data_IF_589033193891
#
_entry.id   IF_589033193891
#
_cell.length_a   1.000
_cell.length_b   1.000
_cell.length_c   1.000
_cell.angle_alpha   90.00
_cell.angle_beta   90.00
_cell.angle_gamma   90.00
#
_symmetry.space_group_name_H-M   'P 1'
#
loop_
_entity.id
_entity.type
_entity.pdbx_description
1 polymer ?
#
# COMPACT_ATOMS: atom_id res chain seq x y z
N UNK A 1 -4.21 -9.43 3.92
CA UNK A 1 -5.45 -8.86 5.34
C UNK A 1 -6.66 -9.21 4.57
N UNK A 2 -7.72 -9.86 5.05
CA UNK A 2 -9.23 -9.77 4.79
C UNK A 2 -10.19 -8.60 5.70
N UNK A 3 -10.86 -8.17 5.30
CA UNK A 3 -11.46 -8.02 3.81
C UNK A 3 -10.20 -7.07 2.99
N UNK A 4 -10.18 -7.30 1.98
CA UNK A 4 -9.20 -6.72 1.12
C UNK A 4 -9.75 -6.07 -0.51
N UNK A 5 -8.60 -5.70 -1.11
CA UNK A 5 -9.36 -4.77 -2.49
C UNK A 5 -9.23 -6.63 -3.80
N UNK A 6 -10.13 -6.42 -4.36
CA UNK A 6 -9.98 -8.21 -4.78
C UNK A 6 -9.35 -8.43 -5.91
N UNK A 7 -8.53 -7.98 -6.08
CA UNK A 7 -7.16 -8.01 -7.47
C UNK A 7 -6.33 -8.93 -6.76
N UNK A 8 -5.55 -8.49 -5.27
CA UNK A 8 -4.93 -8.93 -4.62
C UNK A 8 -4.77 -10.79 -4.82
N UNK A 9 -5.76 -11.16 -4.23
CA UNK A 9 -5.99 -12.58 -4.23
C UNK A 9 -5.29 -12.89 -5.73
N UNK A 10 -6.53 -12.68 -6.91
CA UNK A 10 -6.46 -13.48 -8.22
C UNK A 10 -5.03 -12.92 -8.89
N UNK A 11 -4.35 -12.05 -8.49
CA UNK A 11 -2.79 -11.44 -9.14
C UNK A 11 -1.75 -12.38 -8.46
N UNK A 12 -2.28 -12.87 -7.57
CA UNK A 12 -1.05 -13.70 -6.59
C UNK A 12 -1.36 -15.01 -7.18
N UNK A 13 -2.61 -15.77 -7.37
CA UNK A 13 -2.86 -16.67 -8.11
C UNK A 13 -2.37 -16.80 -9.25
N UNK A 14 -2.69 -15.45 -10.44
CA UNK A 14 -1.68 -15.56 -11.73
C UNK A 14 -0.44 -15.27 -11.58
N UNK A 15 0.40 -15.31 -10.65
CA UNK A 15 1.85 -15.77 -10.34
C UNK A 15 2.03 -16.77 -9.78
N UNK A 16 1.76 -17.65 -9.84
CA UNK A 16 1.91 -19.50 -9.37
C UNK A 16 2.19 -19.09 -8.21
N UNK A 17 1.63 -17.83 -7.01
CA UNK A 17 1.35 -18.15 -5.25
C UNK A 17 0.42 -18.69 -5.01
N UNK A 18 0.46 -18.75 -3.75
CA UNK A 18 -0.94 -19.20 -3.34
C UNK A 18 -0.79 -18.76 -1.93
N UNK A 19 -2.26 -18.10 -2.17
CA UNK A 19 -2.49 -16.44 -0.99
C UNK A 19 -2.88 -17.01 0.08
N UNK A 20 -2.42 -16.48 1.14
CA UNK A 20 -3.14 -17.09 2.55
C UNK A 20 -3.25 -15.59 3.09
N UNK A 21 -4.65 -15.38 4.04
CA UNK A 21 -4.86 -14.32 4.69
C UNK A 21 -5.03 -14.15 6.04
N UNK A 22 -4.76 -13.13 6.66
CA UNK A 22 -4.79 -12.99 8.14
C UNK A 22 -6.31 -12.06 8.03
N UNK A 23 -6.98 -12.06 9.26
CA UNK A 23 -8.01 -11.60 9.12
C UNK A 23 -7.78 -9.89 9.88
N UNK A 24 -8.74 -9.06 9.64
CA UNK A 24 -9.12 -7.86 10.48
C UNK A 24 -10.42 -8.08 10.97
N UNK A 25 -10.19 -7.44 12.16
CA UNK A 25 -11.46 -7.80 12.84
C UNK A 25 -11.90 -6.26 13.68
N UNK A 26 -12.76 -6.56 13.20
CA UNK A 26 -13.36 -4.97 13.86
C UNK A 26 -13.33 -4.96 15.52
N UNK A 27 -12.99 -3.16 15.64
CA UNK A 27 -13.71 -3.04 17.25
C UNK A 27 -14.44 -2.10 17.24
N UNK A 28 -14.74 -1.59 18.58
CA UNK A 28 -14.91 -0.34 18.92
C UNK A 28 -13.82 0.93 18.30
N UNK A 29 -12.92 1.07 18.54
CA UNK A 29 -12.08 1.57 17.57
C UNK A 29 -11.50 1.64 16.49
N UNK A 30 -12.32 0.53 15.29
CA UNK A 30 -11.70 0.17 13.93
C UNK A 30 -11.12 -0.79 14.07
N UNK A 31 -10.26 -1.42 13.18
CA UNK A 31 -9.99 -2.44 12.85
C UNK A 31 -8.74 -3.07 13.02
N UNK A 32 -8.10 -4.45 13.82
CA UNK A 32 -6.86 -4.91 13.90
C UNK A 32 -6.61 -6.31 13.54
N UNK A 33 -5.63 -6.71 13.85
CA UNK A 33 -5.53 -8.41 13.52
C UNK A 33 -4.81 -8.46 14.39
N UNK A 34 -4.96 -10.10 14.35
CA UNK A 34 -4.27 -10.92 15.35
C UNK A 34 -3.06 -11.28 14.63
N UNK A 35 -1.75 -10.97 15.89
CA UNK A 35 -0.31 -11.51 15.26
C UNK A 35 0.00 -12.55 15.67
N UNK A 36 -0.35 -13.23 16.19
CA UNK A 36 -0.43 -15.00 15.98
C UNK A 36 -1.25 -15.58 14.68
N UNK A 37 -1.77 -14.86 14.56
CA UNK A 37 -2.83 -15.33 13.38
C UNK A 37 -2.24 -15.18 11.93
N UNK A 38 -1.62 -13.79 11.75
CA UNK A 38 -0.74 -13.48 10.87
C UNK A 38 0.73 -13.55 11.10
N UNK A 39 1.02 -14.17 12.32
CA UNK A 39 2.67 -15.25 12.10
C UNK A 39 2.71 -16.32 11.62
N UNK A 40 1.40 -17.05 11.92
CA UNK A 40 1.08 -18.27 11.53
C UNK A 40 0.89 -18.37 9.63
N UNK A 41 0.46 -17.32 9.31
CA UNK A 41 0.17 -17.26 7.85
C UNK A 41 1.57 -17.44 6.93
N UNK A 42 2.67 -17.09 7.82
CA UNK A 42 4.12 -17.09 7.18
C UNK A 42 5.00 -18.58 7.40
N UNK A 43 5.85 -18.78 6.76
CA UNK A 43 6.37 -20.08 6.74
C UNK A 43 8.03 -19.79 5.66
N UNK A 44 8.32 -20.73 5.62
CA UNK A 44 9.91 -20.94 4.65
C UNK A 44 9.56 -20.71 3.31
N UNK A 45 8.02 -20.99 2.79
CA UNK A 45 7.99 -20.78 1.34
C UNK A 45 7.02 -19.18 0.99
N UNK A 46 6.67 -18.66 2.12
CA UNK A 46 6.50 -16.69 2.02
C UNK A 46 7.19 -16.03 1.32
N UNK A 47 6.76 -15.63 0.30
CA UNK A 47 7.39 -14.96 -0.78
C UNK A 47 7.27 -13.48 -0.85
N UNK A 48 6.04 -12.99 0.11
CA UNK A 48 5.89 -11.72 0.24
C UNK A 48 4.72 -11.47 0.82
N UNK A 49 4.38 -10.71 0.97
CA UNK A 49 2.99 -10.12 1.79
C UNK A 49 2.52 -8.33 0.80
N UNK A 50 1.39 -9.04 0.75
CA UNK A 50 0.26 -7.60 0.54
C UNK A 50 -0.04 -7.16 1.45
N UNK A 51 -0.17 -5.38 1.86
CA UNK A 51 -0.69 -4.54 2.35
C UNK A 51 -1.27 -3.40 1.64
N UNK A 52 -2.23 -2.99 2.29
CA UNK A 52 -3.55 -1.65 1.35
C UNK A 52 -3.00 -0.97 2.86
N UNK A 53 -2.34 0.75 2.80
CA UNK A 53 -2.55 1.60 3.87
C UNK A 53 -2.42 2.83 3.61
N UNK A 54 -3.65 3.74 3.76
CA UNK A 54 -4.58 3.33 4.33
C UNK A 54 -5.85 1.93 3.13
N UNK A 55 -6.56 1.18 4.05
CA UNK A 55 -7.22 0.28 3.96
C UNK A 55 -8.22 -0.24 3.04
N UNK A 56 -8.04 -0.71 1.53
CA UNK A 56 -9.79 -0.85 0.75
C UNK A 56 -10.26 -1.68 1.18
N UNK A 57 -11.09 -2.44 1.95
CA UNK A 57 -12.51 -1.23 2.23
C UNK A 57 -12.71 -0.42 3.40
N UNK A 58 -11.52 -1.13 4.48
CA UNK A 58 -11.95 -1.09 5.95
C UNK A 58 -11.70 0.66 6.40
N UNK A 59 -11.14 1.14 5.55
CA UNK A 59 -10.36 2.45 5.63
C UNK A 59 -9.19 2.27 7.25
N UNK A 60 -8.77 1.19 7.59
CA UNK A 60 -7.60 0.87 8.80
C UNK A 60 -6.55 1.68 8.11
N UNK A 61 -5.85 2.45 9.22
CA UNK A 61 -4.86 3.22 8.91
C UNK A 61 -4.12 2.59 9.60
N UNK A 62 -2.51 1.54 9.85
CA UNK A 62 -1.40 0.67 10.65
C UNK A 62 -0.90 1.40 11.24
N UNK A 63 -0.84 1.06 12.53
CA UNK A 63 -0.07 2.12 13.71
C UNK A 63 1.49 1.50 13.19
N UNK A 64 2.36 2.59 13.77
CA UNK A 64 3.77 2.54 13.77
C UNK A 64 4.06 0.92 14.52
N UNK A 65 3.57 0.29 15.20
CA UNK A 65 3.78 -0.15 15.99
C UNK A 65 3.27 -2.01 15.34
N UNK A 66 2.22 -1.99 14.33
CA UNK A 66 1.88 -2.85 13.61
C UNK A 66 2.53 -3.14 12.40
N UNK A 67 3.17 -1.86 11.70
CA UNK A 67 3.89 -1.68 10.56
C UNK A 67 5.45 -2.46 11.24
N UNK A 68 5.83 -2.36 12.18
CA UNK A 68 6.79 -2.95 12.69
C UNK A 68 6.87 -4.25 12.93
N UNK A 69 5.96 -4.82 13.17
CA UNK A 69 5.44 -5.86 13.51
C UNK A 69 5.39 -7.16 11.58
N UNK A 70 4.94 -6.45 11.01
CA UNK A 70 4.95 -6.89 10.14
C UNK A 70 6.28 -6.80 9.00
N UNK A 71 7.10 -5.54 9.36
CA UNK A 71 8.46 -5.88 9.19
C UNK A 71 9.19 -6.78 9.19
N UNK A 72 8.93 -7.05 10.88
CA UNK A 72 10.02 -8.30 11.35
C UNK A 72 9.60 -9.28 10.75
N UNK A 73 8.58 -9.71 10.41
CA UNK A 73 8.39 -11.27 9.79
C UNK A 73 8.70 -11.27 8.54
N UNK A 74 8.99 -9.89 7.59
CA UNK A 74 9.02 -9.73 6.59
C UNK A 74 10.89 -10.23 6.61
N UNK A 75 11.66 -9.37 7.47
CA UNK A 75 12.90 -10.07 7.80
C UNK A 75 12.95 -11.39 8.23
N UNK A 76 12.22 -11.93 8.99
CA UNK A 76 12.51 -13.18 9.67
C UNK A 76 12.04 -14.28 8.55
N UNK A 77 11.29 -13.86 7.78
CA UNK A 77 11.26 -14.62 6.38
C UNK A 77 11.78 -14.65 5.15
N UNK A 78 12.36 -13.42 4.85
CA UNK A 78 13.16 -12.98 4.22
C UNK A 78 11.94 -12.62 2.98
N UNK A 79 11.23 -12.08 3.05
CA UNK A 79 9.95 -11.65 2.48
C UNK A 79 9.68 -10.47 1.73
N UNK A 80 9.45 -10.00 0.79
CA UNK A 80 8.73 -8.91 0.11
C UNK A 80 7.91 -8.44 0.80
N UNK A 81 8.08 -7.03 0.84
CA UNK A 81 6.69 -6.51 1.06
C UNK A 81 5.94 -5.36 -0.36
N UNK A 82 4.43 -5.68 -0.83
CA UNK A 82 4.02 -5.32 -1.79
C UNK A 82 2.81 -4.02 -0.94
N UNK A 83 3.02 -2.74 -0.98
CA UNK A 83 2.19 -1.84 0.32
C UNK A 83 1.73 -0.98 -1.26
N UNK A 84 0.16 -0.74 -0.61
CA UNK A 84 -0.61 -0.28 -1.83
C UNK A 84 -1.07 0.77 -0.79
N UNK A 85 -0.28 2.05 -1.17
CA UNK A 85 -0.63 3.24 -0.42
C UNK A 85 -1.30 4.36 -1.83
N UNK A 86 -2.06 4.00 -1.99
CA UNK A 86 -2.93 5.24 -3.21
C UNK A 86 -3.71 5.58 -2.32
N UNK A 87 -3.64 5.69 -1.15
CA UNK A 87 -4.79 6.63 -0.12
C UNK A 87 -3.97 7.11 1.18
N UNK A 88 -2.62 7.75 0.95
CA UNK A 88 -2.05 8.20 1.53
C UNK A 88 -2.36 9.37 2.01
N UNK A 89 -2.58 9.92 1.30
CA UNK A 89 -3.13 11.88 1.74
C UNK A 89 -4.69 11.49 2.69
N UNK A 90 -5.09 9.97 2.19
CA UNK A 90 -6.61 10.39 2.49
C UNK A 90 -6.92 9.46 3.83
N UNK A 91 -6.50 10.92 4.74
CA UNK A 91 -6.50 9.76 6.53
C UNK A 91 -7.03 10.91 7.23
N UNK A 92 -7.98 10.81 8.28
CA UNK A 92 -8.88 11.68 8.63
C UNK A 92 -9.06 11.38 10.28
N UNK A 93 -9.18 11.78 11.08
CA UNK A 93 -9.66 11.58 12.37
C UNK A 93 -11.05 10.87 13.15
N UNK A 94 -11.35 9.69 13.60
CA UNK A 94 -12.24 9.03 13.74
C UNK A 94 -12.96 10.09 15.03
N UNK A 95 -12.04 10.99 15.82
CA UNK A 95 -12.97 11.45 17.01
C UNK A 95 -12.71 12.97 16.33
N UNK A 96 -13.76 13.54 16.76
CA UNK A 96 -14.34 15.19 16.14
C UNK A 96 -12.89 16.14 16.42
N UNK A 97 -11.82 15.65 17.73
CA UNK A 97 -10.93 17.00 18.37
C UNK A 97 -9.57 16.19 18.16
N UNK A 98 -9.22 14.85 17.38
CA UNK A 98 -7.90 14.30 17.52
C UNK A 98 -7.00 14.74 16.50
N UNK A 99 -5.98 14.39 16.44
CA UNK A 99 -5.14 14.21 15.21
C UNK A 99 -5.31 13.75 14.16
N UNK A 100 -5.28 13.97 12.65
CA UNK A 100 -5.34 12.62 11.61
C UNK A 100 -4.20 11.91 11.98
N UNK A 101 -4.65 10.44 11.75
CA UNK A 101 -4.26 9.29 11.77
C UNK A 101 -3.03 9.61 10.84
N UNK A 102 -1.59 9.40 11.41
CA UNK A 102 -0.61 9.50 10.12
C UNK A 102 -0.20 8.26 9.38
N UNK A 103 -0.17 8.48 8.12
CA UNK A 103 0.17 7.56 6.86
C UNK A 103 1.67 6.97 7.20
N UNK A 104 2.10 5.76 7.53
CA UNK A 104 3.33 5.45 7.85
C UNK A 104 3.65 4.30 6.51
N UNK A 105 4.78 4.96 5.47
CA UNK A 105 4.97 4.16 4.52
C UNK A 105 5.69 2.97 5.24
N UNK A 106 5.68 1.78 4.67
CA UNK A 106 6.59 0.46 4.86
C UNK A 106 8.10 0.79 4.49
N UNK A 107 8.66 1.51 3.59
CA UNK A 107 9.62 1.49 3.00
C UNK A 107 10.40 2.75 4.08
N UNK A 108 10.08 3.02 5.03
CA UNK A 108 10.48 3.87 6.30
C UNK A 108 10.37 3.46 7.51
N UNK A 109 10.55 1.82 7.60
CA UNK A 109 10.26 1.04 8.59
C UNK A 109 11.96 0.62 8.14
N UNK A 110 12.75 0.62 9.56
CA UNK A 110 13.98 -0.10 9.56
C UNK A 110 14.27 -1.33 8.56
N UNK A 111 14.84 -1.41 7.88
CA UNK A 111 15.46 -2.33 7.41
C UNK A 111 14.41 -2.78 6.39
N UNK A 112 13.42 -2.01 5.70
CA UNK A 112 12.14 -2.31 4.94
C UNK A 112 12.86 -1.84 3.14
N UNK A 113 13.21 -0.99 3.46
CA UNK A 113 13.45 0.15 1.79
C UNK A 113 14.48 -0.93 0.85
N UNK A 114 15.09 -1.94 1.40
CA UNK A 114 15.15 -2.83 0.19
C UNK A 114 14.36 -3.93 0.13
N UNK A 115 13.40 -4.34 0.81
CA UNK A 115 12.42 -5.25 0.13
C UNK A 115 10.99 -5.09 0.30
N UNK A 116 10.67 -3.49 -0.23
CA UNK A 116 9.37 -3.11 0.12
C UNK A 116 8.87 -2.49 -1.49
N UNK A 117 8.16 -2.72 -2.04
CA UNK A 117 7.46 -2.15 -3.81
C UNK A 117 6.28 -1.46 -3.27
N UNK A 118 6.64 0.14 -3.23
CA UNK A 118 5.13 1.09 -2.44
C UNK A 118 4.40 1.09 -3.98
N UNK A 119 3.22 0.61 -3.83
CA UNK A 119 2.14 0.70 -5.25
C UNK A 119 1.87 2.26 -4.82
N UNK A 120 1.48 3.47 -5.77
CA UNK A 120 0.79 4.40 -5.80
C UNK A 120 0.48 4.77 -6.70
N UNK A 121 -0.74 5.84 -7.25
CA UNK A 121 -1.55 6.01 -8.09
C UNK A 121 -1.99 7.73 -7.91
N UNK A 122 -2.17 8.59 -8.90
CA UNK A 122 -2.61 9.47 -8.96
C UNK A 122 -3.95 9.69 -8.50
N UNK A 123 -5.21 8.67 -8.92
CA UNK A 123 -5.95 8.22 -9.52
C UNK A 123 -7.32 8.63 -8.01
N UNK A 124 -6.78 8.58 -6.86
CA UNK A 124 -6.85 9.05 -5.88
C UNK A 124 -7.28 10.34 -5.36
N UNK A 125 -5.84 10.96 -5.07
CA UNK A 125 -5.52 12.01 -4.21
C UNK A 125 -5.66 13.13 -5.63
N UNK A 126 -5.55 12.99 -6.79
CA UNK A 126 -6.21 14.01 -7.79
C UNK A 126 -7.49 13.58 -8.46
N UNK A 127 -8.43 12.47 -7.86
CA UNK A 127 -9.36 12.46 -8.75
C UNK A 127 -9.46 12.07 -9.82
N UNK A 128 -8.60 11.19 -10.67
CA UNK A 128 -8.10 11.25 -12.10
C UNK A 128 -8.11 9.72 -12.34
N UNK A 129 -8.95 8.85 -12.07
CA UNK A 129 -8.78 7.03 -11.82
C UNK A 129 -9.49 6.69 -13.06
N UNK A 130 -9.67 7.60 -14.07
CA UNK A 130 -9.70 7.17 -15.74
C UNK A 130 -8.44 7.58 -16.64
N UNK A 131 -7.59 8.31 -15.75
CA UNK A 131 -6.51 8.65 -16.32
C UNK A 131 -5.62 7.41 -16.35
N UNK A 132 -5.96 6.26 -15.75
CA UNK A 132 -4.90 4.86 -15.57
C UNK A 132 -3.47 5.09 -15.81
N UNK A 133 -3.14 6.34 -14.69
CA UNK A 133 -1.62 6.82 -14.20
C UNK A 133 -1.21 6.19 -12.81
N UNK A 134 -0.29 5.22 -12.62
CA UNK A 134 0.31 4.91 -11.55
C UNK A 134 1.70 4.66 -11.37
N UNK A 135 2.55 4.55 -10.21
CA UNK A 135 3.73 4.47 -9.97
C UNK A 135 4.09 3.24 -9.01
N UNK A 136 5.43 2.91 -9.31
CA UNK A 136 6.06 2.15 -8.26
C UNK A 136 7.16 2.46 -7.54
N UNK A 137 7.27 2.30 -6.27
CA UNK A 137 9.33 2.67 -5.82
C UNK A 137 9.66 1.88 -5.07
N UNK A 138 10.74 0.93 -5.80
CA UNK A 138 11.26 -0.65 -5.46
C UNK A 138 12.65 -0.27 -5.28
N UNK A 139 13.50 -1.10 -4.45
CA UNK A 139 15.09 -1.01 -5.04
C UNK A 139 15.28 -1.69 -6.41
N UNK A 140 16.83 -1.17 -7.33
CA UNK A 140 17.13 -1.21 -8.66
C UNK A 140 16.77 -2.51 -9.32
N UNK A 141 16.98 -3.69 -8.91
CA UNK A 141 17.23 -4.75 -9.55
C UNK A 141 15.47 -5.31 -9.21
N UNK A 142 14.43 -5.23 -8.30
CA UNK A 142 13.15 -5.34 -8.27
C UNK A 142 12.30 -4.40 -9.17
N UNK A 143 12.82 -3.03 -9.49
CA UNK A 143 12.67 -2.04 -10.54
C UNK A 143 12.76 -2.45 -11.89
N UNK A 144 14.05 -3.19 -12.18
CA UNK A 144 14.11 -3.37 -13.24
C UNK A 144 13.69 -5.04 -13.56
N UNK A 145 12.96 -6.09 -12.98
CA UNK A 145 12.36 -7.23 -12.96
C UNK A 145 10.81 -6.58 -13.60
N UNK A 146 10.59 -5.86 -12.34
CA UNK A 146 8.68 -4.92 -13.25
C UNK A 146 9.06 -4.19 -14.60
N UNK A 147 9.93 -3.44 -14.18
CA UNK A 147 9.68 -2.75 -16.34
C UNK A 147 9.58 -3.96 -17.16
N UNK A 148 10.55 -5.14 -16.96
CA UNK A 148 10.54 -6.25 -17.78
C UNK A 148 8.99 -7.14 -18.08
N UNK A 149 8.22 -6.87 -17.12
CA UNK A 149 7.34 -7.85 -17.41
C UNK A 149 6.02 -6.34 -17.34
N UNK A 150 6.10 -4.87 -17.26
CA UNK A 150 5.15 -4.50 -17.49
C UNK A 150 5.61 -3.73 -19.21
N UNK A 151 6.65 -3.71 -20.15
CA UNK A 151 6.81 -3.51 -21.48
C UNK A 151 5.90 -4.26 -21.83
N UNK A 152 5.80 -6.02 -21.79
CA UNK A 152 5.06 -6.29 -22.25
C UNK A 152 3.74 -6.84 -21.83
N UNK A 153 3.14 -6.10 -20.83
CA UNK A 153 1.64 -5.60 -20.45
C UNK A 153 0.99 -4.71 -21.14
N UNK A 154 1.44 -3.27 -20.74
CA UNK A 154 1.22 -2.52 -21.31
C UNK A 154 2.10 -1.69 -21.97
N UNK A 155 3.51 -1.66 -21.68
CA UNK A 155 4.23 -0.52 -22.83
C UNK A 155 4.61 0.35 -21.38
N UNK A 156 3.47 1.35 -21.36
CA UNK A 156 3.44 2.84 -20.30
C UNK A 156 2.05 3.08 -20.48
N UNK A 157 2.31 4.00 -19.44
CA UNK A 157 0.86 5.21 -19.20
C UNK A 157 1.35 6.53 -20.15
N UNK A 158 -0.11 6.99 -21.07
CA UNK A 158 0.02 7.87 -21.87
C UNK A 158 0.57 8.96 -21.64
N UNK A 159 2.33 9.38 -21.93
CA UNK A 159 3.18 10.43 -21.96
C UNK A 159 2.47 12.04 -21.52
N UNK A 160 1.56 12.11 -22.00
CA UNK A 160 0.83 13.67 -21.43
C UNK A 160 0.60 13.48 -20.40
N UNK A 161 -0.42 12.68 -19.76
CA UNK A 161 -1.20 12.33 -18.45
C UNK A 161 0.58 11.48 -17.04
N UNK A 162 1.50 11.76 -17.85
CA UNK A 162 2.65 10.89 -17.32
C UNK A 162 3.14 12.90 -16.93
N UNK A 163 3.29 13.72 -17.62
CA UNK A 163 3.90 14.62 -17.41
C UNK A 163 3.10 15.73 -16.58
N UNK A 164 1.19 15.47 -16.44
CA UNK A 164 0.45 16.00 -15.83
C UNK A 164 0.57 15.74 -14.01
N UNK A 165 0.91 13.80 -13.80
CA UNK A 165 1.04 13.46 -12.82
C UNK A 165 2.55 13.94 -12.09
N UNK A 166 3.07 14.34 -12.60
CA UNK A 166 4.84 15.24 -12.20
C UNK A 166 4.31 16.37 -11.90
N UNK A 167 3.32 17.05 -12.54
CA UNK A 167 3.34 18.32 -11.82
C UNK A 167 2.09 18.47 -10.35
N UNK A 168 1.26 17.43 -11.35
CA UNK A 168 0.09 17.31 -9.85
C UNK A 168 1.01 16.77 -8.24
N UNK A 169 2.08 16.10 -8.35
CA UNK A 169 3.22 15.95 -7.44
C UNK A 169 3.69 16.99 -6.88
N UNK A 170 3.67 18.11 -7.43
CA UNK A 170 4.49 19.32 -7.28
C UNK A 170 3.34 19.92 -6.27
N UNK A 171 2.62 19.71 -6.40
CA UNK A 171 1.18 20.64 -5.67
C UNK A 171 1.20 21.25 -4.06
N UNK A 172 1.17 22.32 -3.82
CA UNK A 172 1.59 22.54 -2.30
C UNK A 172 1.05 22.00 -0.83
N UNK A 173 1.28 21.59 0.10
CA UNK A 173 1.41 21.12 1.28
C UNK A 173 -0.48 21.81 1.50
N UNK A 174 -1.18 22.69 0.99
CA UNK A 174 -2.15 22.80 1.50
C UNK A 174 -3.13 22.53 0.73
N UNK A 175 -2.52 21.54 -1.13
CA UNK A 175 -3.34 20.98 -1.00
C UNK A 175 -4.43 19.20 -0.79
N UNK A 176 -3.24 18.73 -0.15
CA UNK A 176 -3.12 17.61 0.74
C UNK A 176 -4.21 18.06 1.84
N UNK A 177 -3.91 18.95 2.55
CA UNK A 177 -4.67 19.61 3.65
C UNK A 177 -6.08 19.91 3.93
N UNK A 178 -6.38 20.70 2.31
CA UNK A 178 -7.79 20.39 1.57
C UNK A 178 -8.44 19.83 1.42
N UNK A 179 -7.42 18.46 0.89
CA UNK A 179 -8.28 17.18 0.58
C UNK A 179 -8.72 16.24 1.95
N UNK A 180 -8.15 16.31 2.68
CA UNK A 180 -8.10 15.82 3.87
C UNK A 180 -9.54 16.78 5.04
N UNK A 181 -9.60 17.22 4.86
CA UNK A 181 -10.75 18.65 5.40
C UNK A 181 -12.02 18.01 4.52
N UNK A 182 -11.92 17.58 3.29
CA UNK A 182 -12.91 17.27 2.10
C UNK A 182 -13.73 16.18 2.85
N UNK A 183 -13.06 15.57 2.62
CA UNK A 183 -13.14 14.02 3.38
C UNK A 183 -13.05 13.51 4.78
N UNK A 184 -13.08 14.44 5.47
CA UNK A 184 -13.66 14.72 7.12
C UNK A 184 -15.25 15.01 7.00
#
# INVERSE_FOLDING_TARGET
FEPFYENYAPDAILSDAVPRHARLYRTDNGFVFDRDELSAAFNDRTKAIIICNPNNPTGKVYTREEMEFIADLCKQHDALCFTDEIYEHITYNIEEDGDPLEHISMATIEGMRERTVVINSLTKTYSVTGWRVGYCIAPADITGAIRKVHDFLTVGAANPLQHAGAYALSLPPSYYEDLQNEYQ
#
